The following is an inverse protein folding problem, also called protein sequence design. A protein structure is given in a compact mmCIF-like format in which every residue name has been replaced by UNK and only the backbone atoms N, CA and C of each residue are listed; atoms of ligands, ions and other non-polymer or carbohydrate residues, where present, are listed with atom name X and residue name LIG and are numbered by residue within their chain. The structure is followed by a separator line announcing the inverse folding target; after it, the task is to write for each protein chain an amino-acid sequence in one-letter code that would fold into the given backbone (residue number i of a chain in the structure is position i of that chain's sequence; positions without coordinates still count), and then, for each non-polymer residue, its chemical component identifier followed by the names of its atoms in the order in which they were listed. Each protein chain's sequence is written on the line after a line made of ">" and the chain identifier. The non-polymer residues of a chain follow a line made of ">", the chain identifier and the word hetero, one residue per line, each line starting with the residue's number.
data_IF_578938207808
#
_entry.id   IF_578938207808
#
_cell.length_a   1.000
_cell.length_b   1.000
_cell.length_c   1.000
_cell.angle_alpha   90.00
_cell.angle_beta   90.00
_cell.angle_gamma   90.00
#
_symmetry.space_group_name_H-M   'P 1'
#
loop_
_entity.id
_entity.type
_entity.pdbx_description
1 polymer ?
#
# COMPACT_ATOMS: atom_id res chain seq x y z
N UNK A 1 5.98 -1.80 29.81
CA UNK A 1 5.85 -1.20 28.64
C UNK A 1 6.31 -0.99 27.75
N UNK A 2 5.17 -2.46 26.87
CA UNK A 2 5.28 -2.44 25.45
C UNK A 2 4.00 -2.44 25.10
N UNK A 3 3.54 -1.26 24.14
CA UNK A 3 2.52 -1.68 24.10
C UNK A 3 2.15 -1.01 22.57
N UNK A 4 2.32 0.35 22.56
CA UNK A 4 1.61 0.70 21.28
C UNK A 4 2.00 0.65 20.23
N UNK A 5 3.66 0.55 19.75
CA UNK A 5 4.60 0.32 18.62
C UNK A 5 4.29 -1.05 18.33
N UNK A 6 4.38 -2.10 19.27
CA UNK A 6 3.90 -3.47 18.85
C UNK A 6 3.04 -4.10 18.52
N UNK A 7 1.83 -3.28 19.02
CA UNK A 7 0.34 -3.44 18.35
C UNK A 7 -0.09 -2.59 16.96
N UNK A 8 0.79 -1.46 16.90
CA UNK A 8 0.75 -1.32 15.91
C UNK A 8 1.44 -2.11 14.79
N UNK A 9 2.28 -2.44 14.90
CA UNK A 9 3.53 -3.64 13.73
C UNK A 9 2.15 -4.86 13.65
N UNK A 10 1.75 -4.87 14.88
CA UNK A 10 0.87 -6.41 14.46
C UNK A 10 -0.37 -5.83 14.08
N UNK A 11 -1.17 -4.99 14.18
CA UNK A 11 -1.93 -4.75 12.78
C UNK A 11 -1.80 -4.43 11.45
N UNK A 12 -0.61 -4.02 10.87
CA UNK A 12 -0.23 -3.96 10.11
C UNK A 12 0.11 -5.56 9.67
N UNK A 13 0.96 -6.26 10.49
CA UNK A 13 1.08 -7.56 9.74
C UNK A 13 -0.30 -8.04 9.31
N UNK A 14 -1.40 -7.92 10.38
CA UNK A 14 -2.49 -8.61 10.01
C UNK A 14 -3.28 -7.68 8.62
N UNK A 15 -3.19 -6.77 8.34
CA UNK A 15 -3.48 -5.89 7.26
C UNK A 15 -2.62 -6.92 6.08
N UNK A 16 -1.31 -7.10 6.01
CA UNK A 16 -0.71 -7.39 4.78
C UNK A 16 -1.12 -8.85 4.51
N UNK A 17 -1.17 -9.64 6.03
CA UNK A 17 -1.61 -11.15 5.40
C UNK A 17 -3.49 -11.17 4.77
N UNK A 18 -4.61 -9.73 5.04
CA UNK A 18 -5.43 -9.75 4.19
C UNK A 18 -5.19 -9.32 2.77
N UNK A 19 -4.52 -8.96 2.62
CA UNK A 19 -3.98 -8.87 1.29
C UNK A 19 -3.74 -9.74 0.26
N UNK A 20 -3.26 -10.67 0.97
CA UNK A 20 -3.50 -12.39 -0.11
C UNK A 20 -5.28 -13.23 0.01
N UNK A 21 -6.16 -12.46 0.44
CA UNK A 21 -7.60 -12.97 0.31
C UNK A 21 -7.86 -13.20 -0.89
N UNK A 22 -8.51 -14.35 -0.97
CA UNK A 22 -9.10 -14.38 -2.60
C UNK A 22 -10.84 -13.76 -2.51
N UNK A 23 -10.86 -12.87 -1.76
CA UNK A 23 -12.31 -11.96 -2.03
C UNK A 23 -11.29 -10.59 -2.13
N UNK A 24 -11.49 -9.86 -3.04
CA UNK A 24 -10.99 -8.73 -3.64
C UNK A 24 -11.10 -7.58 -2.65
N UNK A 25 -12.53 -7.47 -2.56
CA UNK A 25 -13.24 -6.75 -1.21
C UNK A 25 -12.25 -6.16 -0.26
N UNK A 26 -11.87 -7.62 0.53
CA UNK A 26 -10.90 -7.79 1.83
C UNK A 26 -9.54 -7.46 0.85
N UNK A 27 -8.91 -7.52 -0.22
CA UNK A 27 -7.44 -7.02 -0.15
C UNK A 27 -7.88 -5.57 -0.94
N UNK A 28 -8.61 -4.92 -1.58
CA UNK A 28 -9.40 -3.83 -1.72
C UNK A 28 -9.00 -2.71 -0.08
N UNK A 29 -10.13 -3.31 0.54
CA UNK A 29 -9.92 -3.12 2.11
C UNK A 29 -8.76 -3.04 3.02
N UNK A 30 -7.89 -3.80 2.79
CA UNK A 30 -6.20 -3.86 3.32
C UNK A 30 -5.56 -2.87 2.37
N UNK A 31 -5.97 -2.63 1.54
CA UNK A 31 -4.25 -1.61 0.80
C UNK A 31 -4.73 -0.54 1.18
N UNK A 32 -6.36 0.11 1.32
CA UNK A 32 -7.21 1.51 1.81
C UNK A 32 -6.48 1.38 3.04
N UNK A 33 -6.58 0.53 4.33
CA UNK A 33 -6.32 0.74 5.49
C UNK A 33 -4.61 0.59 5.95
N UNK A 34 -3.90 -0.33 4.92
CA UNK A 34 -2.44 0.00 4.82
C UNK A 34 -1.65 1.68 4.23
N UNK A 35 -2.57 2.35 3.66
CA UNK A 35 -2.33 3.84 3.60
C UNK A 35 -2.74 4.33 4.55
N UNK A 36 -2.46 4.39 5.86
CA UNK A 36 -2.92 4.98 7.03
C UNK A 36 -1.62 4.48 7.84
N UNK A 37 -0.23 3.85 7.31
CA UNK A 37 0.71 3.50 7.99
C UNK A 37 1.94 4.37 7.23
N UNK A 38 1.76 5.86 7.15
CA UNK A 38 2.71 6.32 6.73
C UNK A 38 4.36 6.43 6.95
N UNK A 39 4.60 6.12 8.23
CA UNK A 39 5.83 5.86 8.49
C UNK A 39 6.58 4.65 8.25
N UNK A 40 5.81 3.82 7.64
CA UNK A 40 6.78 2.46 7.48
C UNK A 40 7.04 1.65 6.18
N UNK A 41 8.03 1.52 5.78
CA UNK A 41 8.56 1.47 4.52
C UNK A 41 8.30 0.17 3.60
N UNK A 42 8.20 -0.84 4.99
CA UNK A 42 7.38 -2.27 4.32
C UNK A 42 6.14 -1.70 3.60
N UNK A 43 5.35 -0.82 3.84
CA UNK A 43 3.88 -1.10 3.47
C UNK A 43 4.43 -0.06 1.74
N UNK A 44 5.43 0.81 1.65
CA UNK A 44 5.47 0.85 0.51
C UNK A 44 5.61 0.00 -0.74
N UNK A 45 6.69 -1.30 -0.10
CA UNK A 45 6.76 -1.78 -0.77
C UNK A 45 5.72 -3.08 -0.91
N UNK A 46 5.18 -3.66 -0.25
CA UNK A 46 3.58 -3.91 -0.32
C UNK A 46 2.41 -3.78 -1.13
N UNK A 47 2.42 -2.22 -1.51
CA UNK A 47 2.04 -1.47 -2.51
C UNK A 47 1.84 -1.83 -3.52
N UNK A 48 3.31 -2.20 -3.80
CA UNK A 48 3.44 -2.52 -5.33
C UNK A 48 2.53 -3.86 -5.75
N UNK A 49 2.78 -4.90 -5.08
CA UNK A 49 1.55 -6.18 -5.34
C UNK A 49 0.07 -5.89 -5.71
N UNK A 50 -0.55 -4.68 -4.75
CA UNK A 50 -1.47 -4.24 -5.37
C UNK A 50 -1.91 -3.45 -6.51
N UNK A 51 -0.94 -2.71 -7.11
CA UNK A 51 -0.70 -1.71 -8.20
C UNK A 51 -0.51 -2.84 -9.34
N UNK A 52 -0.29 -4.25 -9.43
CA UNK A 52 -0.55 -5.38 -9.97
C UNK A 52 -1.71 -6.39 -9.96
N UNK A 53 -2.70 -6.03 -9.16
CA UNK A 53 -3.31 -7.02 -8.84
C UNK A 53 -4.97 -6.95 -10.20
N UNK A 54 -5.25 -8.32 -10.03
CA UNK A 54 -6.03 -8.70 -10.93
C UNK A 54 -7.49 -8.34 -11.26
N UNK A 55 -7.75 -7.63 -10.00
CA UNK A 55 -9.02 -6.49 -9.76
C UNK A 55 -8.79 -5.22 -9.76
N UNK A 56 -9.39 -4.37 -10.61
CA UNK A 56 -9.13 -2.95 -10.77
C UNK A 56 -9.58 -2.24 -9.30
N UNK A 57 -10.50 -2.68 -8.81
CA UNK A 57 -10.70 -1.99 -7.22
C UNK A 57 -9.64 -1.69 -6.27
N UNK A 58 -8.67 -3.20 -6.48
CA UNK A 58 -7.90 -3.61 -5.74
C UNK A 58 -6.37 -2.37 -6.04
N UNK A 59 -6.24 -2.25 -7.61
CA UNK A 59 -5.51 -1.29 -8.34
C UNK A 59 -5.83 0.03 -7.48
N UNK A 60 -7.08 0.42 -7.74
CA UNK A 60 -6.92 1.67 -7.19
C UNK A 60 -6.69 2.06 -5.90
N UNK A 61 -7.47 1.38 -5.12
CA UNK A 61 -6.97 1.62 -3.20
C UNK A 61 -5.48 1.27 -3.18
N UNK A 62 -4.49 0.53 -3.41
CA UNK A 62 -3.16 0.49 -4.12
C UNK A 62 -2.50 2.66 -4.67
N UNK A 63 -3.26 2.23 -5.70
CA UNK A 63 -3.05 3.65 -5.77
C UNK A 63 -3.37 5.19 -5.07
N UNK A 64 -4.35 5.13 -4.74
CA UNK A 64 -4.88 5.59 -4.13
C UNK A 64 -4.23 5.57 -2.44
N UNK A 65 -3.76 4.88 -2.16
CA UNK A 65 -2.95 4.75 -0.23
C UNK A 65 -1.90 5.26 -0.70
N UNK A 66 -1.16 4.73 -1.55
CA UNK A 66 0.48 5.11 -2.63
C UNK A 66 0.48 6.87 -2.04
N UNK A 67 -0.89 7.42 -3.06
CA UNK A 67 -0.87 8.91 -2.65
C UNK A 67 -0.99 9.98 -1.52
N UNK A 68 -1.93 8.87 -0.73
CA UNK A 68 -1.82 9.60 0.71
C UNK A 68 -0.56 9.38 1.23
N UNK A 69 -0.05 8.57 1.41
CA UNK A 69 1.35 8.16 2.13
C UNK A 69 1.84 8.99 1.58
N UNK A 70 2.16 9.69 0.10
CA UNK A 70 2.88 10.59 -0.41
C UNK A 70 2.70 11.76 0.12
N UNK A 71 1.82 12.39 -0.25
CA UNK A 71 1.32 13.84 0.35
C UNK A 71 1.75 13.78 1.87
N UNK A 72 1.24 12.31 2.83
CA UNK A 72 1.86 12.92 4.35
C UNK A 72 3.31 13.02 4.57
N UNK A 73 4.19 12.49 3.96
CA UNK A 73 5.39 12.14 4.11
C UNK A 73 6.47 13.29 3.93
N UNK A 74 5.73 14.03 2.44
CA UNK A 74 6.57 15.32 1.98
C UNK A 74 7.73 15.14 0.70
N UNK A 75 8.07 13.42 0.84
CA UNK A 75 9.32 13.30 0.67
C UNK A 75 9.29 13.42 -0.82
N UNK A 76 9.64 14.28 -1.37
CA UNK A 76 10.17 14.83 -3.10
C UNK A 76 10.77 13.59 -3.71
N UNK A 77 11.62 13.02 -3.28
CA UNK A 77 12.27 12.04 -4.30
C UNK A 77 11.77 10.40 -3.89
N UNK A 78 11.08 10.38 -3.53
CA UNK A 78 10.11 9.05 -2.97
C UNK A 78 9.23 9.13 -4.43
N UNK A 79 8.26 10.06 -4.94
CA UNK A 79 7.34 10.42 -5.73
C UNK A 79 7.66 10.19 -7.25
N UNK A 80 9.61 10.62 -7.06
CA UNK A 80 10.04 10.38 -8.37
C UNK A 80 10.27 9.19 -8.87
N UNK A 81 10.80 8.36 -7.94
CA UNK A 81 11.17 7.16 -8.39
C UNK A 81 9.94 6.17 -8.22
N UNK A 82 8.70 6.36 -7.53
CA UNK A 82 7.76 5.84 -7.97
C UNK A 82 6.62 6.08 -9.13
N UNK A 83 6.91 7.30 -9.69
CA UNK A 83 6.32 7.97 -10.53
C UNK A 83 6.68 6.95 -12.32
N UNK A 84 8.18 6.73 -12.19
CA UNK A 84 9.02 6.25 -13.06
C UNK A 84 8.80 5.12 -13.17
N UNK A 85 8.52 4.25 -11.47
CA UNK A 85 8.16 2.37 -11.76
C UNK A 85 6.63 2.33 -12.31
N UNK A 86 5.14 3.03 -11.65
CA UNK A 86 4.23 3.13 -12.44
C UNK A 86 3.81 3.46 -13.46
N UNK A 87 4.50 4.75 -14.39
CA UNK A 87 4.36 4.45 -16.09
C UNK A 87 4.46 3.20 -16.49
N UNK A 88 6.19 2.68 -16.23
CA UNK A 88 6.48 1.40 -16.43
C UNK A 88 5.65 0.26 -16.29
N UNK A 89 4.53 0.16 -15.10
CA UNK A 89 3.85 -0.86 -14.60
C UNK A 89 2.30 -0.76 -15.83
N UNK A 90 2.12 0.74 -15.98
CA UNK A 90 0.91 0.99 -16.71
C UNK A 90 1.23 0.69 -17.80
N UNK A 91 2.35 0.18 -18.68
CA UNK A 91 2.38 0.19 -20.37
C UNK A 91 2.47 -1.44 -20.95
N UNK A 92 2.61 -2.51 -19.47
CA UNK A 92 1.87 -3.46 -19.56
C UNK A 92 0.94 -4.20 -19.03
N UNK A 93 -0.29 -3.46 -19.21
CA UNK A 93 -1.90 -4.05 -18.75
C UNK A 93 -2.77 -3.19 -20.25
#
# INVERSE_FOLDING_TARGET
>A
MNNQFEEKNALMENLIACTNSDNYKIRAAAYTALGNFVDIDEVLYKMKDGLVDSNPEVREASVKSLRKIYNERKEKEFFQIWLREIEDLRKIS
#
